data_IF_720968759076
#
_entry.id   IF_720968759076
#
_cell.length_a   1.000
_cell.length_b   1.000
_cell.length_c   1.000
_cell.angle_alpha   90.00
_cell.angle_beta   90.00
_cell.angle_gamma   90.00
#
_symmetry.space_group_name_H-M   'P 1'
#
loop_
_entity.id
_entity.type
_entity.pdbx_description
1 polymer ?
#
# COMPACT_ATOMS: atom_id res chain seq x y z
N UNK A 1 -26.00 9.66 0.33
CA UNK A 1 -26.19 10.64 -0.67
C UNK A 1 -24.67 11.40 -0.22
N UNK A 2 -24.15 11.14 -1.52
CA UNK A 2 -22.52 12.07 -1.29
C UNK A 2 -23.22 13.67 -1.94
N UNK A 3 -22.66 14.64 -0.97
CA UNK A 3 -23.54 15.86 -1.29
C UNK A 3 -22.09 16.84 -2.29
N UNK A 4 -21.97 15.80 -2.88
CA UNK A 4 -20.89 16.49 -3.90
C UNK A 4 -19.99 17.04 -3.48
N UNK A 5 -19.13 16.85 -2.25
CA UNK A 5 -18.34 16.67 -1.35
C UNK A 5 -16.82 15.95 -2.52
N UNK A 6 -16.54 15.89 -3.74
CA UNK A 6 -15.85 14.93 -3.73
C UNK A 6 -14.58 16.18 -4.07
N UNK A 7 -13.13 15.70 -3.40
CA UNK A 7 -12.09 16.85 -3.42
C UNK A 7 -11.99 17.14 -5.39
N UNK A 8 -12.28 16.49 -6.55
CA UNK A 8 -11.63 16.83 -7.75
C UNK A 8 -13.04 17.63 -8.23
N UNK A 9 -14.38 17.95 -7.74
CA UNK A 9 -15.20 18.93 -7.99
C UNK A 9 -14.80 20.40 -7.41
N UNK A 10 -14.56 19.95 -6.02
CA UNK A 10 -13.61 21.20 -5.58
C UNK A 10 -12.50 21.93 -6.11
N UNK A 11 -11.28 21.36 -6.67
CA UNK A 11 -10.55 21.63 -6.92
C UNK A 11 -10.96 21.82 -8.50
N UNK A 12 -11.91 21.61 -9.85
CA UNK A 12 -12.54 22.33 -10.89
C UNK A 12 -12.49 23.75 -10.62
N UNK A 13 -13.80 23.73 -9.09
CA UNK A 13 -14.54 24.81 -9.16
C UNK A 13 -13.43 26.15 -8.16
N UNK A 14 -12.28 25.78 -7.66
CA UNK A 14 -11.24 26.67 -7.20
C UNK A 14 -10.39 26.62 -8.59
N UNK A 15 -10.50 25.95 -9.44
CA UNK A 15 -9.23 26.66 -10.68
C UNK A 15 -10.29 27.77 -11.77
N UNK A 16 -11.36 27.50 -11.76
CA UNK A 16 -12.98 28.53 -12.32
C UNK A 16 -12.61 29.97 -11.78
N UNK A 17 -12.56 30.18 -10.60
CA UNK A 17 -12.96 30.69 -9.75
C UNK A 17 -11.68 31.93 -9.65
N UNK A 18 -10.46 30.98 -9.59
CA UNK A 18 -9.02 31.81 -9.75
C UNK A 18 -9.15 31.83 -10.82
N UNK A 19 -9.50 31.43 -12.26
CA UNK A 19 -8.89 31.94 -13.17
C UNK A 19 -9.80 33.60 -13.51
N UNK A 20 -11.15 33.51 -13.05
CA UNK A 20 -11.91 34.57 -13.07
C UNK A 20 -11.74 35.98 -12.49
N UNK A 21 -11.38 35.55 -11.03
CA UNK A 21 -11.03 36.81 -9.67
C UNK A 21 -10.19 36.80 -9.36
N UNK A 22 -8.57 35.93 -9.71
CA UNK A 22 -7.28 35.87 -8.96
C UNK A 22 -6.46 35.68 -10.72
N UNK A 23 -6.81 36.59 -11.91
CA UNK A 23 -5.94 36.40 -13.54
C UNK A 23 -4.69 36.27 -13.01
N UNK A 24 -3.70 37.51 -12.25
CA UNK A 24 -2.60 37.63 -11.89
C UNK A 24 -1.80 36.08 -11.38
N UNK A 25 -2.79 36.33 -10.35
CA UNK A 25 -1.63 34.87 -9.27
C UNK A 25 -1.98 33.26 -10.19
N UNK A 26 -3.00 33.36 -10.81
CA UNK A 26 -3.44 32.30 -11.78
C UNK A 26 -2.27 31.98 -12.98
N UNK A 27 -1.87 33.16 -13.74
CA UNK A 27 -1.06 33.28 -14.65
C UNK A 27 0.27 32.64 -14.43
N UNK A 28 0.67 33.30 -13.09
CA UNK A 28 1.63 33.22 -12.11
C UNK A 28 2.31 31.93 -11.72
N UNK A 29 1.07 30.92 -11.30
CA UNK A 29 1.09 29.71 -11.06
C UNK A 29 1.26 29.04 -12.14
N UNK A 30 0.05 28.85 -13.52
CA UNK A 30 0.63 28.66 -14.46
C UNK A 30 1.99 28.29 -15.20
N UNK A 31 2.55 29.82 -14.86
CA UNK A 31 3.65 29.80 -15.43
C UNK A 31 4.88 28.96 -14.87
N UNK A 32 4.65 28.96 -13.66
CA UNK A 32 5.56 28.47 -12.87
C UNK A 32 5.56 26.61 -12.53
N UNK A 33 4.17 26.43 -13.32
CA UNK A 33 3.72 24.99 -13.25
C UNK A 33 3.53 24.37 -11.33
N UNK A 34 3.23 25.69 -10.97
CA UNK A 34 2.40 25.12 -9.29
C UNK A 34 0.93 25.59 -9.73
N UNK A 35 0.70 25.89 -10.34
CA UNK A 35 -1.43 25.69 -10.36
C UNK A 35 -1.52 24.51 -9.86
N UNK A 36 -1.49 23.65 -10.16
CA UNK A 36 -2.03 21.62 -9.29
C UNK A 36 -1.82 21.93 -8.24
N UNK A 37 -0.62 21.51 -7.85
CA UNK A 37 -0.03 21.96 -6.19
C UNK A 37 -0.98 22.66 -5.24
N UNK A 38 -1.44 24.10 -6.31
CA UNK A 38 -1.60 24.98 -5.37
C UNK A 38 -2.93 24.59 -4.90
N UNK A 39 -3.81 24.26 -6.13
CA UNK A 39 -5.09 23.64 -6.02
C UNK A 39 -5.19 22.50 -5.38
N UNK A 40 -4.99 21.36 -4.95
CA UNK A 40 -4.24 20.34 -4.32
C UNK A 40 -4.17 20.64 -3.05
N UNK A 41 -3.82 21.79 -2.62
CA UNK A 41 -3.33 22.09 -1.39
C UNK A 41 -4.64 23.18 -1.08
N UNK A 42 -5.15 23.95 -1.33
CA UNK A 42 -6.76 24.48 -0.91
C UNK A 42 -7.44 23.70 -1.02
N UNK A 43 -7.89 22.67 -1.69
CA UNK A 43 -9.02 21.51 -1.47
C UNK A 43 -8.53 20.92 -0.15
N UNK A 44 -7.17 20.34 -0.05
CA UNK A 44 -7.13 19.37 1.20
C UNK A 44 -7.29 20.38 2.45
N UNK A 45 -6.59 21.88 2.60
CA UNK A 45 -6.89 22.34 3.78
C UNK A 45 -8.62 22.40 3.89
N UNK A 46 -9.24 23.12 2.74
CA UNK A 46 -10.86 23.00 3.35
C UNK A 46 -11.38 21.65 3.55
N UNK A 47 -10.62 20.70 3.05
CA UNK A 47 -11.46 19.45 3.58
C UNK A 47 -11.00 19.02 4.92
N UNK A 48 -9.53 19.62 5.46
CA UNK A 48 -9.30 19.27 6.92
C UNK A 48 -9.68 20.38 7.67
N UNK A 49 -9.70 21.87 7.47
CA UNK A 49 -10.59 22.75 7.93
C UNK A 49 -12.57 21.98 8.34
N UNK A 50 -12.92 21.63 7.56
CA UNK A 50 -14.22 21.47 7.54
C UNK A 50 -14.36 20.01 8.30
N UNK A 51 -13.43 19.27 8.18
CA UNK A 51 -13.69 17.93 8.89
C UNK A 51 -13.24 18.73 10.99
N UNK A 52 -12.61 19.71 11.03
CA UNK A 52 -12.57 19.93 12.05
C UNK A 52 -13.95 21.20 12.70
N UNK A 53 -14.14 21.35 11.79
CA UNK A 53 -15.64 22.17 12.39
C UNK A 53 -16.84 20.80 12.49
N UNK A 54 -16.60 20.21 11.66
CA UNK A 54 -17.55 19.12 11.78
C UNK A 54 -17.48 18.06 13.30
N UNK A 55 -16.36 17.78 13.33
CA UNK A 55 -15.97 17.27 14.46
C UNK A 55 -16.49 18.54 15.97
N UNK A 56 -16.40 19.78 15.88
CA UNK A 56 -16.86 21.20 16.58
C UNK A 56 -18.31 20.97 17.07
N UNK A 57 -19.19 19.84 16.03
CA UNK A 57 -20.20 19.76 15.85
C UNK A 57 -21.04 20.43 15.10
N UNK A 58 -20.48 21.10 14.08
CA UNK A 58 -21.17 21.91 12.75
C UNK A 58 -21.47 21.02 12.03
N UNK A 59 -22.61 20.84 11.67
CA UNK A 59 -23.39 20.39 9.85
C UNK A 59 -22.11 20.51 9.04
N UNK A 60 -21.92 19.55 7.91
CA UNK A 60 -21.23 19.24 6.68
C UNK A 60 -21.38 20.62 5.61
N UNK A 61 -22.85 21.25 5.14
CA UNK A 61 -22.80 21.99 4.76
C UNK A 61 -22.71 23.39 5.51
N UNK A 62 -23.06 24.00 6.53
CA UNK A 62 -22.61 25.31 7.22
C UNK A 62 -20.66 25.20 7.78
N UNK A 63 -20.23 24.00 7.86
CA UNK A 63 -18.91 24.21 7.64
C UNK A 63 -18.08 24.08 6.57
N UNK A 64 -18.72 24.17 5.38
CA UNK A 64 -18.23 24.22 3.96
C UNK A 64 -18.34 25.53 3.81
N UNK A 65 -19.76 26.41 4.06
CA UNK A 65 -19.79 27.33 3.94
C UNK A 65 -18.81 28.70 4.76
N UNK A 66 -18.15 28.02 5.97
CA UNK A 66 -17.26 28.53 6.91
C UNK A 66 -15.81 28.91 5.90
N UNK A 67 -15.64 27.70 5.77
CA UNK A 67 -13.99 27.44 5.19
C UNK A 67 -13.82 27.07 3.31
N UNK A 68 -14.91 27.48 2.85
CA UNK A 68 -14.47 27.70 1.46
C UNK A 68 -14.28 29.02 0.93
N UNK A 69 -14.08 30.21 1.89
CA UNK A 69 -14.12 31.09 1.21
C UNK A 69 -12.62 31.63 1.25
N UNK A 70 -11.55 31.22 2.41
CA UNK A 70 -10.61 30.95 2.77
C UNK A 70 -9.83 30.34 2.28
N UNK A 71 -9.96 29.59 1.67
CA UNK A 71 -9.13 28.47 0.60
C UNK A 71 -9.29 28.46 -0.92
N UNK A 72 -10.84 28.04 -1.31
CA UNK A 72 -10.94 27.70 -2.79
C UNK A 72 -11.59 28.70 -3.52
N UNK A 73 -12.27 30.07 -2.72
CA UNK A 73 -13.11 31.21 -3.38
C UNK A 73 -12.63 32.20 -2.60
N UNK A 74 -10.83 32.62 -3.02
CA UNK A 74 -10.32 33.56 -2.42
C UNK A 74 -10.87 35.05 -2.93
N UNK A 75 -10.57 35.83 -1.72
CA UNK A 75 -11.43 37.42 -2.77
C UNK A 75 -10.14 37.99 -3.61
N UNK A 76 -10.98 38.83 -4.78
CA UNK A 76 -10.91 39.24 -5.92
C UNK A 76 -9.54 39.66 -5.53
N UNK A 77 -8.63 40.39 -6.63
CA UNK A 77 -7.45 41.03 -6.54
C UNK A 77 -7.83 42.37 -6.25
N UNK A 78 -7.40 43.01 -5.43
CA UNK A 78 -7.43 44.96 -5.31
C UNK A 78 -6.57 45.51 -6.48
N UNK A 79 -7.61 46.07 -7.51
CA UNK A 79 -7.46 46.84 -8.66
C UNK A 79 -7.58 46.57 -9.92
N UNK A 80 -8.81 44.90 -9.76
CA UNK A 80 -8.44 44.36 -11.84
C UNK A 80 -9.78 45.24 -11.77
N UNK A 81 -10.34 46.20 -10.99
CA UNK A 81 -11.89 47.08 -11.69
C UNK A 81 -11.54 48.57 -11.56
N UNK A 82 -10.54 48.76 -12.51
CA UNK A 82 -10.65 50.49 -12.73
C UNK A 82 -11.37 50.39 -13.80
N UNK A 83 -13.07 50.30 -13.65
CA UNK A 83 -13.84 51.36 -14.64
C UNK A 83 -13.95 51.29 -15.98
N UNK A 84 -13.31 50.29 -16.89
CA UNK A 84 -13.54 50.51 -18.20
C UNK A 84 -14.28 49.34 -18.28
N UNK A 85 -15.84 49.71 -18.30
CA UNK A 85 -17.36 49.67 -18.71
C UNK A 85 -17.07 48.39 -19.38
N UNK A 86 -16.56 47.28 -19.74
CA UNK A 86 -16.77 46.56 -21.13
C UNK A 86 -18.29 46.53 -21.76
N UNK A 87 -18.79 46.62 -22.89
CA UNK A 87 -20.15 47.09 -23.07
C UNK A 87 -20.71 45.86 -22.71
N UNK A 88 -21.86 45.78 -22.18
CA UNK A 88 -22.97 44.89 -21.37
C UNK A 88 -23.00 43.92 -22.36
N UNK A 89 -23.09 43.52 -23.61
CA UNK A 89 -23.27 42.74 -24.58
C UNK A 89 -22.63 41.95 -24.28
N UNK A 90 -20.80 42.06 -24.37
CA UNK A 90 -19.72 41.02 -24.60
C UNK A 90 -19.85 40.00 -23.58
N UNK A 91 -20.27 40.96 -22.06
CA UNK A 91 -20.19 39.85 -20.92
C UNK A 91 -21.32 38.83 -20.57
N UNK A 92 -22.47 39.03 -21.36
CA UNK A 92 -23.84 38.29 -21.06
C UNK A 92 -23.37 37.18 -22.27
N UNK A 93 -23.00 37.14 -23.51
CA UNK A 93 -22.48 36.27 -24.82
C UNK A 93 -21.81 35.56 -23.93
N UNK A 94 -20.43 35.76 -23.10
CA UNK A 94 -19.69 35.25 -22.53
C UNK A 94 -20.22 34.03 -21.56
N UNK A 95 -21.31 34.98 -20.61
CA UNK A 95 -21.57 33.66 -19.43
C UNK A 95 -22.53 33.07 -20.02
N UNK A 96 -22.88 33.43 -21.31
CA UNK A 96 -24.28 32.30 -21.66
C UNK A 96 -23.05 31.23 -22.54
N UNK A 97 -22.21 31.54 -23.64
CA UNK A 97 -21.37 30.55 -23.93
C UNK A 97 -20.94 29.55 -22.55
N UNK A 98 -20.34 29.98 -21.81
CA UNK A 98 -19.71 29.60 -20.28
C UNK A 98 -20.72 28.19 -19.79
N UNK A 99 -22.24 28.73 -19.63
CA UNK A 99 -23.16 28.30 -19.75
C UNK A 99 -23.49 27.27 -20.24
N UNK A 100 -23.27 26.98 -21.36
CA UNK A 100 -23.54 26.31 -22.52
C UNK A 100 -22.23 25.45 -22.93
N UNK A 101 -21.52 25.31 -22.52
CA UNK A 101 -20.21 24.62 -22.87
C UNK A 101 -20.47 23.84 -20.82
N UNK A 102 -20.73 24.54 -20.07
CA UNK A 102 -20.76 23.56 -18.76
C UNK A 102 -21.89 22.47 -19.18
N UNK A 103 -22.92 22.90 -19.56
CA UNK A 103 -23.59 21.82 -19.77
C UNK A 103 -23.75 20.88 -20.29
N UNK A 104 -23.23 21.48 -22.02
CA UNK A 104 -22.22 20.11 -22.43
C UNK A 104 -21.37 19.07 -22.16
N UNK A 105 -20.59 19.81 -20.81
CA UNK A 105 -19.48 18.49 -20.31
C UNK A 105 -20.61 17.62 -18.99
N UNK A 106 -21.38 18.66 -18.44
CA UNK A 106 -21.96 17.81 -17.70
C UNK A 106 -23.08 16.27 -18.73
N UNK A 107 -23.20 16.65 -19.43
CA UNK A 107 -23.85 15.57 -20.62
C UNK A 107 -22.93 14.78 -20.65
N UNK A 108 -21.66 14.83 -21.36
CA UNK A 108 -20.65 14.00 -21.61
C UNK A 108 -20.42 12.87 -20.28
N UNK A 109 -20.41 13.98 -19.32
CA UNK A 109 -19.66 13.37 -18.00
C UNK A 109 -20.95 12.19 -17.53
N UNK A 110 -22.23 12.61 -17.91
CA UNK A 110 -23.35 11.36 -17.33
C UNK A 110 -23.04 10.18 -18.26
N UNK A 111 -22.79 10.40 -19.67
CA UNK A 111 -22.67 9.35 -20.85
C UNK A 111 -21.54 8.22 -20.15
N UNK A 112 -20.52 9.07 -19.73
CA UNK A 112 -19.71 8.26 -19.29
C UNK A 112 -19.81 7.50 -18.29
N UNK A 113 -20.85 8.11 -17.49
CA UNK A 113 -20.94 7.43 -16.08
C UNK A 113 -22.20 6.28 -16.10
N UNK A 114 -22.93 6.50 -17.55
CA UNK A 114 -24.58 5.47 -17.40
C UNK A 114 -23.42 4.07 -18.14
N UNK A 115 -22.51 4.57 -18.99
CA UNK A 115 -20.96 3.50 -19.68
C UNK A 115 -20.76 2.74 -18.34
N UNK A 116 -20.02 3.02 -17.93
CA UNK A 116 -19.28 2.43 -16.25
C UNK A 116 -20.41 1.90 -16.19
N UNK A 117 -21.53 2.93 -15.30
CA UNK A 117 -22.45 2.02 -14.81
C UNK A 117 -22.35 0.44 -15.40
N UNK A 118 -23.27 0.25 -16.88
CA UNK A 118 -23.37 -0.16 -17.58
C UNK A 118 -22.47 -2.04 -17.83
N UNK A 119 -21.02 -1.42 -18.18
CA UNK A 119 -19.94 -2.49 -17.69
C UNK A 119 -19.80 -3.03 -16.37
N UNK A 120 -19.77 -2.22 -15.07
CA UNK A 120 -19.81 -2.72 -14.01
C UNK A 120 -20.97 -3.75 -13.58
N UNK A 121 -21.93 -3.46 -13.68
CA UNK A 121 -23.13 -4.06 -14.08
C UNK A 121 -22.69 -6.07 -14.62
N UNK A 122 -22.47 -5.60 -15.83
CA UNK A 122 -22.18 -6.97 -16.41
C UNK A 122 -20.83 -7.82 -16.39
N UNK A 123 -19.83 -7.35 -15.76
CA UNK A 123 -18.82 -7.83 -15.09
C UNK A 123 -19.24 -8.17 -13.69
N UNK A 124 -20.04 -7.86 -13.12
CA UNK A 124 -20.76 -8.44 -11.45
C UNK A 124 -21.93 -9.19 -12.18
N UNK A 125 -22.79 -9.28 -13.14
CA UNK A 125 -23.50 -10.43 -13.63
C UNK A 125 -22.76 -11.93 -13.72
N UNK A 126 -21.23 -11.53 -14.65
CA UNK A 126 -20.61 -12.39 -15.14
C UNK A 126 -20.16 -13.27 -13.90
N UNK A 127 -18.96 -12.43 -13.01
CA UNK A 127 -18.60 -13.08 -11.44
C UNK A 127 -19.72 -13.46 -11.08
N UNK A 128 -21.45 -13.48 -11.10
CA UNK A 128 -21.96 -14.27 -10.26
C UNK A 128 -22.54 -15.83 -11.22
N UNK A 129 -22.44 -16.08 -12.75
CA UNK A 129 -22.28 -17.16 -12.85
C UNK A 129 -20.59 -17.81 -13.16
N UNK A 130 -19.92 -17.70 -12.70
CA UNK A 130 -18.81 -18.18 -12.70
C UNK A 130 -18.61 -18.30 -11.05
N UNK A 131 -19.28 -18.76 -10.36
CA UNK A 131 -18.93 -19.35 -9.31
C UNK A 131 -18.62 -20.81 -8.89
N UNK A 132 -17.22 -21.10 -9.34
CA UNK A 132 -16.80 -22.11 -9.17
C UNK A 132 -16.98 -23.29 -7.89
N UNK A 133 -17.64 -24.58 -8.10
CA UNK A 133 -17.61 -25.58 -7.03
C UNK A 133 -16.48 -25.39 -6.14
N UNK A 134 -17.12 -24.88 -4.57
CA UNK A 134 -15.69 -24.92 -3.50
C UNK A 134 -14.52 -25.41 -3.57
N UNK A 135 -14.09 -24.46 -4.19
CA UNK A 135 -12.35 -24.72 -4.00
C UNK A 135 -12.08 -24.46 -2.45
N UNK A 136 -13.03 -23.96 -1.53
CA UNK A 136 -12.38 -23.26 -0.30
C UNK A 136 -12.03 -24.65 0.57
N UNK A 137 -12.47 -25.54 0.40
CA UNK A 137 -12.08 -27.52 1.28
C UNK A 137 -10.54 -27.67 1.16
N UNK A 138 -10.25 -27.20 -0.39
CA UNK A 138 -8.69 -27.33 -1.04
C UNK A 138 -8.02 -26.46 -0.20
N UNK A 139 -8.29 -25.46 -0.17
CA UNK A 139 -7.41 -23.95 0.74
C UNK A 139 -7.55 -24.42 1.88
N UNK A 140 -8.25 -24.71 2.35
CA UNK A 140 -8.27 -25.26 3.81
C UNK A 140 -7.46 -25.81 4.62
N UNK A 141 -7.95 -27.20 3.28
CA UNK A 141 -6.31 -28.84 3.44
C UNK A 141 -4.93 -28.06 3.25
N UNK A 142 -4.74 -27.00 2.28
CA UNK A 142 -3.52 -26.73 2.34
C UNK A 142 -3.26 -26.00 3.14
N UNK A 143 -3.83 -25.24 3.87
CA UNK A 143 -3.36 -24.35 5.28
C UNK A 143 -3.34 -25.34 6.50
N UNK A 144 -3.75 -26.28 6.25
CA UNK A 144 -3.62 -27.14 7.95
C UNK A 144 -2.65 -27.74 7.48
N UNK A 145 -1.92 -28.53 6.14
CA UNK A 145 -0.70 -29.27 5.96
C UNK A 145 0.55 -28.79 5.52
N UNK A 146 0.54 -26.96 5.42
CA UNK A 146 1.38 -26.45 4.41
C UNK A 146 2.55 -26.74 6.10
N UNK A 147 2.32 -26.48 6.85
CA UNK A 147 2.97 -26.36 8.57
C UNK A 147 3.87 -27.44 8.78
N UNK A 148 2.80 -28.82 8.68
CA UNK A 148 3.75 -30.05 9.33
C UNK A 148 5.09 -30.41 7.78
N UNK A 149 4.86 -30.01 6.44
CA UNK A 149 5.39 -30.00 5.26
C UNK A 149 6.32 -29.43 5.41
N UNK A 150 6.35 -27.99 5.94
CA UNK A 150 7.16 -27.35 5.68
C UNK A 150 8.22 -27.32 6.61
N UNK A 151 8.01 -27.91 8.02
CA UNK A 151 8.70 -28.24 9.10
C UNK A 151 9.78 -29.70 8.16
N UNK A 152 9.01 -30.80 7.75
CA UNK A 152 9.59 -31.86 7.17
C UNK A 152 10.59 -31.23 6.18
N UNK A 153 10.47 -30.69 5.41
CA UNK A 153 10.93 -30.32 4.20
C UNK A 153 12.49 -29.28 4.69
N UNK A 154 12.37 -28.36 5.65
CA UNK A 154 13.43 -27.48 6.10
C UNK A 154 14.22 -28.70 7.23
N UNK A 155 13.68 -29.58 7.66
CA UNK A 155 14.28 -30.67 8.50
C UNK A 155 15.64 -31.61 7.53
N UNK A 156 15.06 -32.26 6.33
CA UNK A 156 15.82 -32.88 5.52
C UNK A 156 16.96 -32.05 4.79
N UNK A 157 16.75 -30.57 4.59
CA UNK A 157 17.30 -29.34 3.40
C UNK A 157 18.29 -29.45 4.61
N UNK A 158 18.40 -29.24 6.13
CA UNK A 158 19.45 -29.07 7.01
C UNK A 158 20.13 -30.13 6.74
N UNK A 159 19.76 -31.36 7.23
CA UNK A 159 20.09 -33.11 6.90
C UNK A 159 21.32 -32.51 5.83
N UNK A 160 20.55 -32.63 5.07
CA UNK A 160 21.76 -32.45 3.72
C UNK A 160 22.64 -31.39 3.54
N UNK A 161 22.25 -30.52 3.92
CA UNK A 161 23.38 -28.96 4.44
C UNK A 161 24.55 -29.57 5.49
N UNK A 162 24.51 -30.15 6.24
CA UNK A 162 25.19 -30.70 6.99
C UNK A 162 26.36 -32.06 6.71
N UNK A 163 25.65 -33.10 5.84
CA UNK A 163 26.04 -34.07 5.09
C UNK A 163 26.94 -33.13 3.55
N UNK A 164 26.52 -32.18 3.07
CA UNK A 164 27.44 -31.45 2.04
C UNK A 164 28.72 -31.17 2.77
N UNK A 165 28.58 -29.81 3.75
CA UNK A 165 29.47 -29.19 4.42
C UNK A 165 30.40 -30.39 5.06
N UNK A 166 29.77 -31.24 5.87
CA UNK A 166 30.86 -32.35 6.40
C UNK A 166 31.46 -32.91 5.54
N UNK A 167 31.33 -33.45 4.37
CA UNK A 167 32.12 -34.17 3.82
C UNK A 167 33.19 -32.93 2.36
N UNK A 168 32.81 -31.78 2.37
CA UNK A 168 33.68 -30.88 2.03
C UNK A 168 34.72 -30.38 2.65
N UNK A 169 34.60 -30.27 4.36
CA UNK A 169 35.44 -30.25 5.43
C UNK A 169 36.44 -31.60 5.79
N UNK A 170 35.86 -32.85 5.36
CA UNK A 170 36.83 -34.01 5.45
C UNK A 170 37.57 -34.23 4.50
N UNK A 171 37.19 -33.63 3.39
CA UNK A 171 37.97 -33.53 2.29
C UNK A 171 39.42 -32.93 1.97
N UNK A 172 38.96 -31.89 2.80
CA UNK A 172 40.27 -30.54 3.25
C UNK A 172 41.11 -30.86 4.60
N UNK A 173 40.69 -32.48 5.32
CA UNK A 173 41.38 -33.15 5.99
C UNK A 173 41.18 -32.21 7.79
N UNK A 174 40.23 -31.33 7.51
CA UNK A 174 39.41 -31.11 8.92
C UNK A 174 38.79 -32.51 9.92
N UNK A 175 39.57 -32.24 10.99
CA UNK A 175 39.17 -32.73 11.92
C UNK A 175 37.48 -32.99 12.76
N UNK A 176 36.95 -33.66 12.83
CA UNK A 176 35.34 -33.39 12.88
C UNK A 176 35.56 -32.20 14.70
N UNK A 177 36.11 -32.20 15.23
CA UNK A 177 36.69 -31.78 16.63
C UNK A 177 36.99 -30.58 16.67
N UNK A 178 37.27 -29.93 15.37
CA UNK A 178 38.03 -28.65 14.97
C UNK A 178 36.75 -27.75 15.40
N UNK A 179 37.37 -26.59 15.95
CA UNK A 179 36.69 -25.34 16.26
C UNK A 179 35.57 -24.84 14.62
N UNK A 180 36.23 -25.05 13.67
CA UNK A 180 35.87 -24.59 12.55
C UNK A 180 34.85 -25.85 12.36
N UNK A 181 35.46 -26.78 12.34
CA UNK A 181 34.50 -27.87 11.25
C UNK A 181 32.90 -27.55 12.39
N UNK A 182 32.80 -27.65 13.74
CA UNK A 182 31.87 -27.24 14.56
C UNK A 182 30.42 -25.56 14.30
N UNK A 183 31.89 -24.64 13.88
CA UNK A 183 31.33 -23.36 13.18
C UNK A 183 30.65 -23.73 11.80
N UNK A 184 31.10 -24.26 11.02
CA UNK A 184 30.59 -24.33 9.82
C UNK A 184 29.45 -25.22 9.94
N UNK A 185 28.96 -26.37 10.27
CA UNK A 185 27.94 -27.10 10.09
C UNK A 185 27.09 -26.12 11.49
N UNK A 186 27.09 -25.80 11.92
CA UNK A 186 26.18 -25.52 13.08
C UNK A 186 25.72 -24.07 12.14
N UNK A 187 26.56 -23.54 11.54
CA UNK A 187 26.01 -22.06 11.07
C UNK A 187 24.97 -22.57 9.55
N UNK A 188 25.91 -23.62 8.73
CA UNK A 188 25.42 -23.95 7.54
C UNK A 188 23.99 -24.28 7.79
N UNK A 189 23.48 -25.73 9.00
CA UNK A 189 22.37 -26.47 9.13
C UNK A 189 21.10 -25.26 9.68
N UNK A 190 21.82 -24.36 10.59
CA UNK A 190 20.68 -23.29 10.59
C UNK A 190 20.19 -22.33 9.89
N UNK A 191 20.94 -21.78 9.13
CA UNK A 191 20.93 -20.61 8.04
C UNK A 191 20.08 -21.41 7.18
N UNK A 192 20.23 -22.77 6.59
CA UNK A 192 19.25 -23.44 5.26
C UNK A 192 18.14 -23.86 5.72
N UNK A 193 18.28 -24.18 7.61
CA UNK A 193 16.99 -24.86 7.94
C UNK A 193 15.61 -23.30 7.91
N UNK A 194 16.08 -22.58 8.28
CA UNK A 194 15.27 -21.25 8.55
C UNK A 194 14.98 -20.45 6.82
N UNK A 195 15.87 -21.03 5.81
CA UNK A 195 15.69 -20.16 4.64
C UNK A 195 14.93 -21.47 3.79
N UNK A 196 14.83 -22.56 4.13
CA UNK A 196 13.94 -24.06 3.74
C UNK A 196 12.79 -23.94 4.36
N UNK A 197 12.37 -23.66 5.25
CA UNK A 197 11.35 -23.44 5.85
C UNK A 197 10.19 -22.20 5.70
N UNK A 198 11.16 -20.82 5.35
CA UNK A 198 10.13 -19.36 5.02
C UNK A 198 9.70 -19.89 3.62
N UNK A 199 10.59 -19.93 2.23
CA UNK A 199 10.59 -20.54 1.31
C UNK A 199 9.60 -21.41 1.07
N UNK A 200 9.51 -22.91 2.00
CA UNK A 200 8.37 -24.04 1.65
C UNK A 200 7.02 -23.61 2.23
N UNK A 201 7.26 -22.92 3.26
CA UNK A 201 5.87 -22.19 4.34
C UNK A 201 4.91 -21.62 2.64
N UNK A 202 5.58 -20.44 1.97
CA UNK A 202 5.62 -19.02 1.17
C UNK A 202 5.15 -19.89 -0.18
N UNK A 203 5.44 -21.64 -0.44
CA UNK A 203 5.80 -22.24 -1.76
C UNK A 203 4.19 -22.89 -1.92
N UNK A 204 3.38 -23.10 -0.50
CA UNK A 204 2.55 -23.98 -0.54
C UNK A 204 1.65 -23.60 -0.25
N UNK A 205 1.83 -22.40 0.55
CA UNK A 205 0.60 -21.17 0.55
C UNK A 205 -0.66 -21.09 -0.55
N UNK A 206 -1.73 -21.14 -0.79
CA UNK A 206 -2.54 -21.22 -1.57
C UNK A 206 -2.77 -19.47 -1.94
N UNK A 207 -2.88 -18.52 -1.38
CA UNK A 207 -3.32 -17.13 -1.24
C UNK A 207 -2.17 -16.44 -0.22
N UNK A 208 -2.32 -15.18 -0.50
CA UNK A 208 -1.95 -13.83 0.31
C UNK A 208 -0.05 -14.47 0.51
N UNK A 209 0.70 -14.66 -0.12
CA UNK A 209 2.19 -15.24 0.04
C UNK A 209 3.26 -14.46 0.85
N UNK A 210 3.19 -13.16 0.57
CA UNK A 210 3.62 -12.05 1.58
C UNK A 210 3.49 -12.45 2.96
N UNK A 211 2.31 -11.77 2.99
CA UNK A 211 1.53 -12.14 4.31
C UNK A 211 1.98 -13.36 5.00
N UNK A 212 1.76 -14.34 4.41
CA UNK A 212 2.05 -16.07 5.21
C UNK A 212 3.76 -15.62 5.17
N UNK A 213 4.58 -15.04 4.48
CA UNK A 213 6.02 -15.20 4.61
C UNK A 213 6.26 -14.44 6.26
N UNK A 214 5.66 -13.27 6.50
CA UNK A 214 5.75 -12.40 7.30
C UNK A 214 5.18 -13.01 8.67
N UNK A 215 4.03 -13.76 8.82
CA UNK A 215 3.31 -14.67 9.68
C UNK A 215 4.12 -15.82 9.94
N UNK A 216 5.09 -16.63 9.17
CA UNK A 216 5.31 -17.52 9.50
C UNK A 216 6.83 -17.25 10.39
N UNK A 217 6.95 -16.01 9.62
CA UNK A 217 8.62 -15.64 10.25
C UNK A 217 8.22 -15.50 11.75
N UNK A 218 7.31 -14.55 12.22
CA UNK A 218 7.07 -13.62 13.31
C UNK A 218 6.89 -14.75 14.39
N UNK A 219 5.89 -15.92 13.87
CA UNK A 219 5.51 -17.40 14.57
C UNK A 219 6.99 -17.98 15.26
N UNK A 220 7.75 -18.36 14.23
CA UNK A 220 9.59 -19.21 14.16
C UNK A 220 10.21 -17.96 14.96
N UNK A 221 10.03 -16.62 15.00
CA UNK A 221 11.22 -15.61 15.67
C UNK A 221 10.45 -16.03 17.01
N UNK A 222 9.31 -15.90 17.48
CA UNK A 222 8.56 -15.91 18.94
C UNK A 222 9.26 -17.53 19.13
N UNK A 223 8.75 -18.57 18.81
CA UNK A 223 9.39 -19.83 19.17
C UNK A 223 10.93 -19.54 19.34
N UNK A 224 11.89 -18.92 18.65
CA UNK A 224 13.29 -18.81 18.70
C UNK A 224 13.28 -18.25 20.24
N UNK A 225 12.26 -17.16 20.27
CA UNK A 225 12.35 -16.11 21.52
C UNK A 225 12.46 -17.45 23.02
N UNK A 226 11.89 -18.00 22.66
CA UNK A 226 11.20 -18.85 24.09
C UNK A 226 12.84 -20.00 23.77
N UNK A 227 12.64 -20.76 23.11
CA UNK A 227 14.10 -21.58 22.89
C UNK A 227 15.45 -20.88 23.60
N UNK A 228 15.45 -20.20 23.37
CA UNK A 228 16.36 -18.94 23.74
C UNK A 228 16.96 -19.09 25.73
N UNK A 229 15.67 -19.45 26.31
CA UNK A 229 16.02 -19.29 27.63
C UNK A 229 16.29 -20.61 28.02
N UNK A 230 15.97 -21.79 27.79
CA UNK A 230 16.62 -23.19 28.49
C UNK A 230 18.36 -22.97 27.44
N UNK A 231 18.45 -22.56 26.47
CA UNK A 231 19.94 -22.66 25.82
C UNK A 231 20.79 -22.13 26.77
N UNK A 232 20.13 -20.45 27.48
CA UNK A 232 21.52 -20.24 28.15
C UNK A 232 21.61 -20.58 29.59
N UNK A 233 19.96 -21.57 30.38
CA UNK A 233 20.55 -22.41 31.38
C UNK A 233 21.33 -23.43 30.96
N UNK A 234 21.62 -24.07 30.40
CA UNK A 234 22.11 -25.65 29.66
C UNK A 234 23.43 -24.45 29.33
N UNK A 235 23.90 -23.32 29.41
CA UNK A 235 24.94 -22.73 28.84
C UNK A 235 25.48 -23.57 27.61
N UNK A 236 24.69 -23.79 26.58
CA UNK A 236 25.06 -24.43 25.39
C UNK A 236 25.55 -22.92 24.66
N UNK A 237 26.57 -22.69 24.15
CA UNK A 237 27.03 -21.42 23.20
C UNK A 237 26.99 -21.55 22.29
N UNK A 238 26.81 -22.95 21.09
CA UNK A 238 26.64 -23.67 20.04
C UNK A 238 25.37 -23.36 19.52
N UNK A 239 24.28 -23.80 20.66
CA UNK A 239 23.12 -23.33 20.28
C UNK A 239 22.57 -22.12 20.29
N UNK A 240 22.94 -21.21 21.32
CA UNK A 240 22.76 -19.52 21.01
C UNK A 240 23.45 -19.08 19.52
N UNK A 241 24.32 -19.70 19.15
CA UNK A 241 24.73 -19.54 17.29
C UNK A 241 23.84 -20.00 17.13
N UNK A 242 23.95 -21.16 16.76
CA UNK A 242 22.49 -21.89 16.26
C UNK A 242 21.32 -20.90 15.79
N UNK A 243 20.68 -20.54 16.77
CA UNK A 243 19.72 -19.75 17.12
C UNK A 243 19.96 -18.33 16.30
N UNK A 244 21.19 -17.55 16.35
CA UNK A 244 21.23 -16.47 16.00
C UNK A 244 21.27 -16.54 14.64
N UNK A 245 21.99 -17.36 13.72
CA UNK A 245 22.13 -18.06 12.58
C UNK A 245 20.77 -17.72 11.84
N UNK A 246 19.72 -19.26 12.68
CA UNK A 246 18.21 -19.03 12.70
C UNK A 246 17.67 -17.93 11.89
N UNK A 247 18.00 -16.78 13.15
CA UNK A 247 17.15 -15.63 12.96
C UNK A 247 17.40 -15.03 11.68
N UNK A 248 18.84 -14.29 11.72
CA UNK A 248 19.58 -13.96 10.35
C UNK A 248 18.86 -14.82 9.13
N UNK A 249 18.95 -15.58 8.78
CA UNK A 249 18.15 -16.42 7.75
C UNK A 249 16.41 -16.46 7.28
N UNK A 250 15.82 -16.70 8.62
CA UNK A 250 14.99 -16.10 8.49
C UNK A 250 14.49 -14.68 8.38
N UNK A 251 14.77 -13.69 8.52
CA UNK A 251 15.02 -12.23 8.23
C UNK A 251 15.50 -11.64 6.93
N UNK A 252 16.73 -12.55 6.73
CA UNK A 252 16.81 -12.45 4.80
C UNK A 252 15.95 -12.92 3.92
N UNK A 253 15.24 -13.81 4.45
CA UNK A 253 14.53 -14.74 3.37
C UNK A 253 13.03 -14.13 2.98
N UNK A 254 12.39 -13.72 4.41
CA UNK A 254 11.24 -12.81 4.58
C UNK A 254 11.72 -11.48 3.61
N UNK A 255 13.04 -10.82 3.84
CA UNK A 255 12.71 -9.94 2.56
C UNK A 255 12.68 -10.14 1.17
N UNK A 256 13.35 -11.05 1.06
CA UNK A 256 13.39 -11.43 -0.08
C UNK A 256 12.14 -12.17 -0.55
N UNK A 257 11.17 -13.06 0.12
CA UNK A 257 9.76 -12.88 0.00
C UNK A 257 8.57 -11.65 -0.32
N UNK A 258 9.22 -10.68 0.71
CA UNK A 258 8.42 -9.49 0.45
C UNK A 258 8.95 -8.69 -0.67
N UNK A 259 10.11 -8.60 -1.38
CA UNK A 259 10.16 -8.09 -2.18
C UNK A 259 10.67 -9.03 -3.61
N UNK A 260 10.06 -9.67 -3.75
CA UNK A 260 9.24 -11.17 -4.77
C UNK A 260 8.23 -10.16 -4.98
N UNK A 261 7.20 -10.47 -4.19
CA UNK A 261 5.20 -10.60 -3.86
C UNK A 261 5.00 -9.65 -4.15
N UNK A 262 5.73 -8.05 -3.52
CA UNK A 262 5.20 -6.52 -3.96
C UNK A 262 5.01 -6.15 -5.11
#
# INVERSE_FOLDING_TARGET
MSYGYEPKVWKEKARQHWQEFQPTRFNELSASNQLEDALDYAVEQTWAEMQSLMNGGFQAHEAWEMVRENYLFVREEDGLYDDEELPVNVMHEYNQWLHDESIRQNEEWLKQFEQDAEVESRVASDNSKNKRPNIAWLTVLRWIIMLPIAVVIAYLASRLAILVTGFGLASEGYSNFSFWTRFYLVTSEHVVLGMAFVFTAVGIAPSHKHIVGISTSVFTLLLTGFLIYPMLRLSDYWALWGAFCLVTSIIVSTINVYRRYR
#
